data_IF_819441763426
#
_entry.id   IF_819441763426
#
_cell.length_a   1.000
_cell.length_b   1.000
_cell.length_c   1.000
_cell.angle_alpha   90.00
_cell.angle_beta   90.00
_cell.angle_gamma   90.00
#
_symmetry.space_group_name_H-M   'P 1'
#
loop_
_entity.id
_entity.type
_entity.pdbx_description
1 polymer ?
#
# COMPACT_ATOMS: atom_id res chain seq x y z
N UNK A 1 -1.83 15.38 -18.88
CA UNK A 1 -1.29 14.50 -19.77
C UNK A 1 0.07 15.15 -19.37
N UNK A 2 1.10 13.58 -19.59
CA UNK A 2 2.55 13.84 -19.06
C UNK A 2 3.27 14.47 -19.77
N UNK A 3 4.13 15.04 -19.38
CA UNK A 3 5.41 15.71 -20.34
C UNK A 3 6.39 15.22 -20.52
N UNK A 4 6.79 15.50 -21.55
CA UNK A 4 8.31 14.88 -22.60
C UNK A 4 9.29 16.60 -23.20
N UNK A 5 10.54 15.62 -22.98
CA UNK A 5 11.80 16.43 -23.11
C UNK A 5 11.07 17.49 -24.17
N UNK A 6 10.63 17.44 -25.13
CA UNK A 6 10.36 18.86 -25.65
C UNK A 6 9.36 19.46 -25.58
N UNK A 7 8.29 19.14 -24.52
CA UNK A 7 7.19 20.24 -23.57
C UNK A 7 8.09 20.79 -22.93
N UNK A 8 8.95 20.16 -21.97
CA UNK A 8 10.00 21.06 -20.80
C UNK A 8 10.65 21.96 -21.84
N UNK A 9 11.50 21.70 -23.07
CA UNK A 9 11.90 23.17 -23.63
C UNK A 9 11.07 24.22 -23.94
N UNK A 10 9.85 23.95 -24.30
CA UNK A 10 8.57 24.72 -24.92
C UNK A 10 8.34 25.62 -23.59
N UNK A 11 8.38 24.66 -22.24
CA UNK A 11 7.79 25.18 -21.10
C UNK A 11 8.76 26.15 -20.53
N UNK A 12 10.18 25.43 -20.48
CA UNK A 12 11.13 26.28 -19.83
C UNK A 12 11.62 27.63 -20.60
N UNK A 13 11.45 27.84 -22.05
CA UNK A 13 11.82 28.63 -22.73
C UNK A 13 13.22 29.25 -22.47
N UNK A 14 13.87 30.47 -23.01
CA UNK A 14 15.30 30.63 -22.81
C UNK A 14 16.08 31.12 -22.12
N UNK A 15 14.93 31.69 -20.78
CA UNK A 15 15.96 31.93 -19.53
C UNK A 15 15.09 31.10 -18.28
N UNK A 16 14.51 29.64 -19.10
CA UNK A 16 13.90 29.07 -17.50
C UNK A 16 15.32 27.71 -17.18
N UNK A 17 14.69 27.60 -15.66
CA UNK A 17 15.56 26.79 -15.32
C UNK A 17 15.04 25.10 -15.61
N UNK A 18 16.37 24.47 -16.11
CA UNK A 18 16.40 23.15 -16.32
C UNK A 18 15.47 22.53 -15.17
N UNK A 19 14.94 21.53 -15.68
CA UNK A 19 13.78 20.88 -14.93
C UNK A 19 14.61 19.71 -13.71
N UNK A 20 15.81 19.26 -13.85
CA UNK A 20 16.90 18.55 -12.95
C UNK A 20 17.27 19.84 -12.22
N UNK A 21 17.85 20.99 -12.46
CA UNK A 21 17.93 21.99 -11.48
C UNK A 21 17.20 22.61 -10.73
N UNK A 22 15.96 22.82 -11.07
CA UNK A 22 14.48 23.36 -10.05
C UNK A 22 14.22 22.44 -9.38
N UNK A 23 14.37 20.84 -9.90
CA UNK A 23 13.85 20.24 -8.30
C UNK A 23 15.22 20.14 -7.54
N UNK A 24 15.87 20.25 -8.14
CA UNK A 24 17.67 20.58 -7.11
C UNK A 24 17.11 21.68 -6.07
N UNK A 25 16.67 22.72 -6.64
CA UNK A 25 16.95 24.34 -5.98
C UNK A 25 15.56 23.92 -4.77
N UNK A 26 14.34 23.06 -5.12
CA UNK A 26 13.30 22.49 -4.06
C UNK A 26 13.56 21.87 -2.96
N UNK A 27 14.17 20.91 -3.13
CA UNK A 27 15.18 19.56 -2.59
C UNK A 27 16.21 20.58 -1.64
N UNK A 28 16.84 21.58 -2.18
CA UNK A 28 17.74 22.57 -1.51
C UNK A 28 16.61 23.09 -0.27
N UNK A 29 16.26 24.31 -1.02
CA UNK A 29 15.07 24.87 0.00
C UNK A 29 14.40 24.40 0.88
N UNK A 30 14.23 23.26 1.06
CA UNK A 30 13.52 21.99 1.62
C UNK A 30 14.24 22.01 2.53
N UNK A 31 15.68 21.62 2.82
CA UNK A 31 16.43 21.66 3.84
C UNK A 31 17.33 22.75 3.98
N UNK A 32 17.27 24.39 3.74
CA UNK A 32 17.34 25.33 4.47
C UNK A 32 16.21 26.09 5.14
N UNK A 33 14.77 25.81 4.58
CA UNK A 33 13.53 25.83 5.69
C UNK A 33 13.22 25.76 6.98
N UNK A 34 13.48 26.76 7.71
CA UNK A 34 13.29 26.76 9.19
C UNK A 34 11.99 26.69 9.74
N UNK A 35 10.93 27.22 8.61
CA UNK A 35 9.40 27.20 9.25
C UNK A 35 8.74 26.21 8.46
N UNK A 36 7.63 25.35 9.11
CA UNK A 36 7.19 24.76 8.90
C UNK A 36 6.51 25.05 7.64
N UNK A 37 5.84 25.97 7.15
CA UNK A 37 4.74 26.47 6.01
C UNK A 37 5.33 25.82 4.73
N UNK A 38 7.28 26.90 4.93
CA UNK A 38 7.59 26.17 3.47
C UNK A 38 7.88 24.79 3.52
N UNK A 39 8.49 24.25 4.29
CA UNK A 39 8.77 22.90 4.14
C UNK A 39 7.25 22.07 3.52
N UNK A 40 5.96 22.18 3.76
CA UNK A 40 4.97 21.70 3.95
C UNK A 40 4.78 22.15 2.36
N UNK A 41 4.60 23.67 1.66
CA UNK A 41 4.29 24.00 0.39
C UNK A 41 5.29 23.58 -0.51
N UNK A 42 6.78 23.29 -0.08
CA UNK A 42 7.80 22.61 -1.14
C UNK A 42 7.43 21.28 -1.46
N UNK A 43 7.10 20.01 -0.39
CA UNK A 43 6.85 18.86 -0.45
C UNK A 43 5.56 18.73 -1.40
N UNK A 44 4.31 19.40 -1.03
CA UNK A 44 3.36 19.53 -1.46
C UNK A 44 3.87 19.13 -3.21
N UNK A 45 4.81 20.44 -3.42
CA UNK A 45 5.04 20.65 -4.89
C UNK A 45 5.67 19.89 -5.63
N UNK A 46 6.72 18.67 -4.73
CA UNK A 46 7.93 17.81 -4.94
C UNK A 46 6.89 16.78 -4.99
N UNK A 47 5.55 16.47 -4.27
CA UNK A 47 4.65 15.12 -4.14
C UNK A 47 4.00 15.73 -5.75
N UNK A 48 3.37 16.99 -6.30
CA UNK A 48 2.51 16.98 -7.78
C UNK A 48 3.85 16.51 -8.75
N UNK A 49 5.01 17.43 -8.70
CA UNK A 49 6.11 16.52 -9.83
C UNK A 49 5.95 15.03 -9.74
N UNK A 50 6.19 14.27 -8.40
CA UNK A 50 6.02 12.74 -8.71
C UNK A 50 4.92 12.22 -9.16
N UNK A 51 3.62 12.82 -9.73
CA UNK A 51 2.49 12.52 -10.91
C UNK A 51 2.92 12.10 -11.95
N UNK A 52 4.39 13.02 -12.73
CA UNK A 52 4.77 12.68 -13.77
C UNK A 52 5.48 11.52 -14.27
N UNK A 53 5.96 10.73 -14.70
CA UNK A 53 6.97 9.82 -14.91
C UNK A 53 7.90 10.55 -15.48
N UNK A 54 7.94 11.22 -15.96
CA UNK A 54 9.04 12.35 -16.71
C UNK A 54 10.31 12.58 -15.30
N UNK A 55 9.84 13.02 -14.49
CA UNK A 55 10.47 12.88 -13.24
C UNK A 55 10.84 12.12 -12.53
N UNK A 56 10.70 10.92 -12.72
CA UNK A 56 11.13 9.84 -11.79
C UNK A 56 12.44 9.47 -11.76
N UNK A 57 13.79 9.54 -12.99
CA UNK A 57 14.65 9.71 -12.94
C UNK A 57 15.35 10.58 -12.02
N UNK A 58 15.08 12.11 -12.35
CA UNK A 58 15.80 13.02 -10.94
C UNK A 58 15.46 12.99 -9.82
N UNK A 59 13.91 11.93 -9.65
CA UNK A 59 13.83 11.95 -8.16
C UNK A 59 14.88 10.70 -7.53
N UNK A 60 14.74 9.69 -8.33
CA UNK A 60 16.06 9.05 -7.84
C UNK A 60 17.29 9.70 -7.21
N UNK A 61 17.61 10.43 -8.47
CA UNK A 61 19.28 10.85 -8.32
C UNK A 61 19.23 12.08 -7.16
N UNK A 62 18.07 12.77 -7.06
CA UNK A 62 17.96 13.87 -6.06
C UNK A 62 17.86 13.03 -4.77
N UNK A 63 17.33 12.03 -4.22
CA UNK A 63 17.09 11.33 -3.27
C UNK A 63 15.66 11.96 -2.38
N UNK A 64 14.62 11.93 -3.38
CA UNK A 64 13.28 12.58 -3.57
C UNK A 64 12.65 12.03 -2.29
N UNK A 65 12.71 10.36 -3.01
CA UNK A 65 11.58 9.18 -2.67
C UNK A 65 11.91 9.27 -1.39
N UNK A 66 13.12 8.99 -0.61
CA UNK A 66 13.99 9.74 0.48
C UNK A 66 13.46 10.55 1.03
N UNK A 67 13.77 11.78 0.94
CA UNK A 67 12.93 13.06 1.57
C UNK A 67 11.28 12.82 1.91
N UNK A 68 10.40 11.97 1.15
CA UNK A 68 9.00 12.17 1.15
C UNK A 68 9.10 10.79 2.30
N UNK A 69 9.77 10.06 2.38
CA UNK A 69 9.93 9.08 3.48
C UNK A 69 10.26 9.94 5.29
N UNK A 70 11.34 10.90 5.17
CA UNK A 70 11.56 11.04 5.86
C UNK A 70 10.46 11.94 6.45
N UNK A 71 9.67 12.98 5.67
CA UNK A 71 7.92 13.62 5.56
C UNK A 71 7.31 12.80 6.42
N UNK A 72 7.41 11.68 6.32
CA UNK A 72 6.03 10.64 7.05
C UNK A 72 6.53 10.38 8.32
N UNK A 73 7.84 10.20 8.98
CA UNK A 73 8.50 10.47 10.18
C UNK A 73 8.30 11.69 10.55
N UNK A 74 7.54 13.24 10.48
CA UNK A 74 7.73 14.25 11.28
C UNK A 74 6.76 14.17 11.91
N UNK A 75 6.29 15.23 13.02
CA UNK A 75 5.26 15.51 13.99
C UNK A 75 4.32 15.82 12.75
N UNK A 76 4.52 16.46 12.16
CA UNK A 76 3.70 17.62 11.54
C UNK A 76 2.41 17.04 10.02
N UNK A 77 1.25 16.77 10.31
CA UNK A 77 0.37 16.25 9.90
C UNK A 77 0.21 16.09 8.27
N UNK A 78 0.42 17.57 7.89
CA UNK A 78 0.62 17.73 6.44
C UNK A 78 1.52 17.65 5.77
N UNK A 79 3.33 17.61 6.16
CA UNK A 79 4.43 17.01 5.98
C UNK A 79 3.86 15.33 5.47
N UNK A 80 3.53 14.73 6.62
CA UNK A 80 3.00 12.95 6.65
C UNK A 80 2.19 12.80 5.25
N UNK A 81 1.37 13.83 5.47
CA UNK A 81 0.12 13.95 3.98
C UNK A 81 0.94 13.67 2.82
N UNK A 82 1.59 14.61 2.36
CA UNK A 82 2.30 15.44 1.15
C UNK A 82 3.02 14.19 1.36
N UNK A 83 4.37 13.46 1.84
CA UNK A 83 5.21 12.60 2.01
C UNK A 83 4.26 11.63 1.63
N UNK A 84 3.26 11.07 2.20
CA UNK A 84 3.04 9.91 1.53
C UNK A 84 1.98 9.87 0.09
N UNK A 85 1.61 11.20 -0.18
CA UNK A 85 0.95 11.45 -1.80
C UNK A 85 2.34 11.28 -2.44
N UNK A 86 3.30 11.91 -2.02
CA UNK A 86 4.73 11.64 -2.91
C UNK A 86 5.09 10.40 -3.44
N UNK A 87 5.32 9.45 -2.21
CA UNK A 87 5.07 7.69 -2.29
C UNK A 87 4.11 7.25 -3.17
N UNK A 88 2.56 8.03 -3.45
CA UNK A 88 1.59 6.94 -3.50
C UNK A 88 1.85 7.15 -5.33
N UNK A 89 2.03 8.45 -5.68
CA UNK A 89 2.67 9.51 -6.97
C UNK A 89 3.46 8.85 -7.63
N UNK A 90 4.65 8.14 -7.10
CA UNK A 90 5.63 7.62 -7.89
C UNK A 90 6.28 6.13 -7.96
N UNK A 91 5.18 5.52 -6.70
CA UNK A 91 5.55 3.55 -6.69
C UNK A 91 4.73 2.98 -7.51
N UNK A 92 4.03 3.47 -8.81
CA UNK A 92 3.69 2.69 -9.77
C UNK A 92 4.95 2.09 -11.01
N UNK A 93 5.94 2.86 -10.59
CA UNK A 93 7.05 2.93 -11.24
C UNK A 93 8.05 1.67 -10.24
N UNK A 94 8.74 0.73 -11.12
CA UNK A 94 9.12 -0.54 -10.31
C UNK A 94 10.83 -0.07 -9.71
N UNK A 95 11.39 0.88 -10.59
CA UNK A 95 12.79 1.32 -9.87
C UNK A 95 12.23 2.27 -8.98
N UNK A 96 11.15 3.40 -8.69
CA UNK A 96 11.18 4.09 -7.48
C UNK A 96 10.29 2.89 -6.55
N UNK A 97 9.45 2.13 -6.86
CA UNK A 97 9.05 1.07 -5.69
C UNK A 97 10.08 0.24 -5.03
N UNK A 98 11.16 0.17 -6.07
CA UNK A 98 12.44 -0.53 -5.24
C UNK A 98 13.39 0.28 -4.30
N UNK A 99 13.61 1.34 -4.51
CA UNK A 99 14.19 2.64 -3.20
C UNK A 99 13.45 2.40 -2.48
N UNK A 100 12.00 2.51 -2.50
CA UNK A 100 10.92 2.96 -1.61
C UNK A 100 11.31 1.68 -0.62
N UNK A 101 11.29 0.46 -0.90
CA UNK A 101 11.42 -1.12 -0.17
C UNK A 101 12.72 -0.37 0.44
N UNK A 102 13.70 -0.44 -0.04
CA UNK A 102 15.33 -0.60 0.41
C UNK A 102 15.07 -0.15 1.11
N UNK A 103 14.73 1.79 1.30
CA UNK A 103 14.89 2.25 2.39
C UNK A 103 13.75 1.75 3.62
N UNK A 104 12.96 0.98 3.59
CA UNK A 104 12.21 0.86 4.76
C UNK A 104 10.65 1.36 4.46
N UNK A 105 10.37 1.61 3.37
CA UNK A 105 9.57 2.68 3.18
C UNK A 105 8.08 1.64 3.87
N UNK A 106 7.72 0.62 3.84
CA UNK A 106 6.75 -0.27 3.99
C UNK A 106 6.25 -0.15 5.18
N UNK A 107 7.03 -0.20 6.47
CA UNK A 107 6.44 -0.15 7.48
C UNK A 107 5.57 1.48 7.80
N UNK A 108 6.63 1.99 6.79
CA UNK A 108 5.95 3.54 7.17
C UNK A 108 4.58 4.02 6.17
N UNK A 109 4.25 3.15 5.25
CA UNK A 109 3.31 3.65 4.71
C UNK A 109 1.76 2.49 5.20
N UNK A 110 2.05 1.22 6.15
CA UNK A 110 1.41 1.05 6.61
C UNK A 110 0.94 2.01 7.64
N UNK A 111 2.04 2.11 8.54
CA UNK A 111 1.76 3.29 9.69
C UNK A 111 0.50 3.86 9.28
N UNK A 112 0.29 4.71 8.29
CA UNK A 112 -0.12 5.96 7.68
C UNK A 112 -1.79 5.41 7.56
N UNK A 113 -2.05 3.97 7.47
CA UNK A 113 -3.49 3.42 7.72
C UNK A 113 -4.02 3.86 8.83
N UNK A 114 -3.37 4.20 10.26
CA UNK A 114 -3.66 4.54 11.37
C UNK A 114 -4.08 6.34 11.19
N UNK A 115 -3.62 7.03 10.45
CA UNK A 115 -3.77 8.81 10.22
C UNK A 115 -5.45 8.69 10.34
N UNK A 116 -5.72 9.91 11.13
CA UNK A 116 -6.69 10.44 11.47
C UNK A 116 -7.18 11.38 9.95
N UNK A 117 -5.87 12.02 9.27
CA UNK A 117 -6.38 12.16 8.12
C UNK A 117 -6.39 11.76 7.20
N UNK A 118 -7.74 12.04 6.23
CA UNK A 118 -8.17 11.25 5.61
C UNK A 118 -7.25 10.97 4.27
N UNK A 119 -6.98 12.14 3.50
CA UNK A 119 -6.05 11.28 2.48
C UNK A 119 -4.79 10.82 2.77
N UNK A 120 -3.81 11.30 3.69
CA UNK A 120 -3.16 10.21 4.48
C UNK A 120 -3.13 8.39 4.03
N UNK A 121 -4.62 8.28 4.56
CA UNK A 121 -5.32 6.63 4.55
C UNK A 121 -5.55 6.55 2.71
N UNK A 122 -5.65 7.25 2.50
CA UNK A 122 -6.34 7.18 1.08
C UNK A 122 -4.72 7.06 0.26
N UNK A 123 -3.90 7.82 0.50
CA UNK A 123 -2.48 7.51 -0.32
C UNK A 123 -1.90 6.29 0.61
N UNK A 124 -1.81 5.64 1.65
CA UNK A 124 -1.19 4.97 2.17
C UNK A 124 -1.81 3.41 1.36
N UNK A 125 -2.85 3.26 1.41
CA UNK A 125 -4.05 2.79 0.30
C UNK A 125 -3.38 1.97 -0.84
N UNK A 126 -3.56 3.42 -1.94
CA UNK A 126 -3.12 3.24 -2.96
C UNK A 126 -1.73 2.89 -3.26
N UNK A 127 -0.67 3.76 -2.18
CA UNK A 127 0.73 2.84 -2.30
C UNK A 127 0.79 1.81 -2.02
N UNK A 128 0.19 0.84 -0.82
CA UNK A 128 0.37 -0.72 -0.97
C UNK A 128 -0.37 -1.39 -2.34
N UNK A 129 -1.47 -0.86 -2.91
CA UNK A 129 -1.84 -1.72 -4.43
C UNK A 129 -0.49 -1.19 -5.20
N UNK A 130 0.44 -0.81 -4.82
CA UNK A 130 1.90 -0.57 -6.07
C UNK A 130 2.66 -1.53 -5.47
N UNK A 131 2.97 -1.26 -4.28
CA UNK A 131 4.24 -1.72 -3.30
C UNK A 131 3.87 -2.73 -3.24
N UNK A 132 2.81 -3.48 -2.96
CA UNK A 132 2.65 -5.33 -2.57
C UNK A 132 3.07 -5.60 -4.14
N UNK A 133 4.09 -6.76 -3.85
CA UNK A 133 5.15 -7.30 -5.23
C UNK A 133 5.10 -8.88 -4.39
N UNK A 134 5.97 -9.53 -5.04
CA UNK A 134 6.76 -11.41 -4.69
C UNK A 134 7.62 -10.88 -3.50
N UNK A 135 8.53 -9.88 -3.43
CA UNK A 135 9.15 -9.30 -2.33
C UNK A 135 8.75 -8.70 -1.01
N UNK A 136 7.61 -7.99 -1.19
CA UNK A 136 7.01 -7.75 -0.08
C UNK A 136 5.96 -8.24 0.06
N UNK A 137 5.32 -8.88 -0.36
CA UNK A 137 3.57 -9.41 0.11
C UNK A 137 3.99 -10.22 1.50
N UNK A 138 4.98 -10.79 2.17
CA UNK A 138 5.37 -11.17 3.37
C UNK A 138 5.07 -10.04 4.41
N UNK A 139 5.54 -8.78 3.94
CA UNK A 139 5.22 -7.60 4.71
C UNK A 139 3.94 -6.48 4.70
N UNK A 140 3.58 -6.79 3.69
CA UNK A 140 2.06 -5.90 3.45
C UNK A 140 1.23 -6.67 3.56
N UNK A 141 1.02 -8.40 3.23
CA UNK A 141 -0.29 -9.02 3.56
C UNK A 141 -0.49 -9.81 5.43
N UNK A 142 0.21 -9.54 6.17
CA UNK A 142 0.47 -9.39 7.85
C UNK A 142 -1.10 -9.48 7.78
N UNK A 143 -1.36 -10.35 9.11
CA UNK A 143 -3.04 -10.06 9.24
C UNK A 143 -3.54 -8.89 9.93
N UNK A 144 -2.62 -8.18 10.80
CA UNK A 144 -3.08 -7.06 11.24
C UNK A 144 -3.33 -5.50 10.18
N UNK A 145 -2.67 -5.88 8.63
CA UNK A 145 -2.45 -5.14 7.67
C UNK A 145 -3.58 -5.42 7.16
N UNK A 146 -3.92 -6.63 7.03
CA UNK A 146 -5.46 -7.74 6.08
C UNK A 146 -6.36 -6.80 6.62
N UNK A 147 -6.61 -6.84 8.20
CA UNK A 147 -8.08 -6.59 8.93
C UNK A 147 -8.21 -4.91 8.75
N UNK A 148 -7.10 -4.52 8.60
CA UNK A 148 -7.32 -2.57 8.73
C UNK A 148 -7.67 -2.82 7.22
N UNK A 149 -7.15 -3.01 6.31
CA UNK A 149 -7.40 -3.00 4.62
C UNK A 149 -9.13 -3.80 4.54
N UNK A 150 -9.63 -4.72 5.24
CA UNK A 150 -10.83 -5.05 5.29
C UNK A 150 -12.06 -4.33 5.93
N UNK A 151 -11.79 -3.42 7.32
CA UNK A 151 -12.35 -2.88 7.51
C UNK A 151 -12.79 -1.34 6.65
N UNK A 152 -11.43 -1.34 6.14
CA UNK A 152 -11.70 -0.07 5.02
C UNK A 152 -12.83 -0.39 3.94
N UNK A 153 -12.49 -1.55 3.60
CA UNK A 153 -13.56 -2.22 2.17
C UNK A 153 -14.99 -2.53 2.58
N UNK A 154 -14.96 -2.26 4.16
CA UNK A 154 -16.15 -2.79 4.67
C UNK A 154 -17.11 -1.21 5.20
N UNK A 155 -16.29 -0.29 4.63
CA UNK A 155 -16.86 1.10 5.41
C UNK A 155 -18.24 1.62 4.58
N UNK A 156 -18.85 2.27 5.03
CA UNK A 156 -19.96 2.86 4.70
C UNK A 156 -19.74 3.86 3.51
N UNK A 157 -21.01 4.04 2.73
CA UNK A 157 -20.81 5.16 1.99
C UNK A 157 -20.20 6.56 2.09
N UNK A 158 -20.30 7.02 3.09
CA UNK A 158 -19.14 8.51 3.32
C UNK A 158 -18.07 8.38 3.61
N UNK A 159 -17.22 7.23 3.39
CA UNK A 159 -16.01 6.58 3.57
C UNK A 159 -15.56 6.15 1.61
N UNK A 160 -16.30 6.07 0.68
CA UNK A 160 -16.33 5.35 -0.41
C UNK A 160 -15.19 5.93 -0.81
N UNK A 161 -14.38 6.29 -1.23
CA UNK A 161 -12.82 6.25 -1.71
C UNK A 161 -11.62 4.99 -0.64
N UNK A 162 -12.20 4.99 0.11
CA UNK A 162 -11.50 4.07 1.07
C UNK A 162 -11.86 2.92 0.68
N UNK A 163 -13.31 2.42 0.54
CA UNK A 163 -13.64 1.44 0.19
C UNK A 163 -13.36 0.94 -1.46
N UNK A 164 -13.28 1.95 -1.98
CA UNK A 164 -13.29 1.52 -3.31
C UNK A 164 -11.34 1.01 -3.61
N UNK A 165 -10.65 1.69 -2.65
CA UNK A 165 -9.35 1.36 -2.97
C UNK A 165 -8.87 0.32 -2.12
N UNK A 166 -9.44 -0.19 -1.36
CA UNK A 166 -9.38 -1.28 -0.43
C UNK A 166 -9.94 -2.28 -1.35
N UNK A 167 -10.77 -2.20 -2.07
CA UNK A 167 -11.13 -3.31 -2.11
C UNK A 167 -10.49 -3.48 -3.56
N UNK A 168 -9.89 -2.44 -4.54
CA UNK A 168 -8.66 -3.07 -5.35
C UNK A 168 -7.48 -3.68 -5.04
N UNK A 169 -7.18 -3.00 -3.94
CA UNK A 169 -6.49 -3.95 -3.66
C UNK A 169 -6.33 -5.13 -3.10
N UNK A 170 -7.46 -5.60 -2.50
CA UNK A 170 -7.87 -6.89 -2.05
C UNK A 170 -8.12 -7.94 -3.36
N UNK A 171 -8.87 -7.57 -4.03
CA UNK A 171 -8.76 -8.15 -5.79
C UNK A 171 -8.01 -8.03 -6.67
N UNK A 172 -6.92 -7.11 -6.28
CA UNK A 172 -5.40 -7.00 -7.50
C UNK A 172 -4.48 -8.38 -6.88
N UNK A 173 -4.65 -8.53 -5.60
CA UNK A 173 -3.56 -9.27 -4.79
C UNK A 173 -4.66 -10.77 -4.44
N UNK A 174 -5.33 -11.22 -4.90
CA UNK A 174 -6.61 -12.21 -5.10
C UNK A 174 -6.72 -12.64 -3.16
N UNK A 175 -7.06 -11.67 -2.18
CA UNK A 175 -6.69 -11.87 -0.79
C UNK A 175 -8.51 -12.10 -1.02
N UNK A 176 -9.10 -13.42 -1.01
CA UNK A 176 -10.58 -13.55 -0.57
C UNK A 176 -10.97 -13.81 0.88
N UNK A 177 -12.22 -13.37 1.01
CA UNK A 177 -12.89 -13.28 2.18
C UNK A 177 -12.51 -14.78 2.88
N UNK A 178 -11.56 -15.81 2.13
CA UNK A 178 -12.04 -17.12 2.49
C UNK A 178 -10.52 -17.67 3.04
N UNK A 179 -9.61 -16.39 3.24
CA UNK A 179 -8.38 -17.01 3.69
C UNK A 179 -8.24 -16.98 4.94
N UNK A 180 -9.25 -16.57 5.91
CA UNK A 180 -9.85 -15.93 7.36
C UNK A 180 -10.13 -17.55 7.92
N UNK A 181 -11.06 -17.77 7.15
CA UNK A 181 -12.15 -19.56 7.05
C UNK A 181 -10.67 -20.76 6.93
N UNK A 182 -9.68 -20.85 6.30
CA UNK A 182 -8.64 -21.34 6.67
C UNK A 182 -7.75 -21.11 7.41
N UNK A 183 -7.44 -19.95 8.10
CA UNK A 183 -6.59 -20.09 9.14
C UNK A 183 -7.10 -20.57 10.75
N UNK A 184 -8.12 -19.68 10.67
CA UNK A 184 -9.20 -19.69 11.91
C UNK A 184 -9.87 -21.41 11.87
N UNK A 185 -9.87 -22.13 10.89
CA UNK A 185 -10.15 -23.48 10.89
C UNK A 185 -8.86 -24.17 10.71
N UNK A 186 -8.07 -24.45 10.18
CA UNK A 186 -6.55 -24.50 10.65
C UNK A 186 -5.87 -24.52 12.09
N UNK A 187 -6.78 -23.38 12.85
CA UNK A 187 -6.17 -23.29 14.48
C UNK A 187 -7.65 -24.06 15.36
N UNK A 188 -8.31 -23.75 14.61
CA UNK A 188 -9.09 -24.47 15.54
C UNK A 188 -9.00 -25.98 15.54
N UNK A 189 -9.00 -26.83 14.42
CA UNK A 189 -8.68 -28.12 13.78
C UNK A 189 -7.55 -28.52 14.56
N UNK A 190 -6.15 -27.45 14.51
CA UNK A 190 -5.24 -27.71 15.51
C UNK A 190 -5.47 -28.04 17.44
N UNK A 191 -6.15 -27.00 17.58
CA UNK A 191 -7.05 -27.23 19.02
C UNK A 191 -7.37 -28.01 19.25
N UNK A 192 -8.73 -28.63 18.14
CA UNK A 192 -9.51 -29.72 18.66
C UNK A 192 -8.89 -31.08 18.24
N UNK A 193 -7.46 -31.07 16.93
CA UNK A 193 -6.85 -32.33 17.47
C UNK A 193 -6.07 -32.48 18.86
N UNK A 194 -5.69 -31.42 19.20
CA UNK A 194 -4.76 -31.65 20.54
C UNK A 194 -5.96 -31.77 21.64
N UNK A 195 -7.04 -31.47 21.42
CA UNK A 195 -8.03 -31.63 22.49
C UNK A 195 -8.70 -33.27 22.67
N UNK A 196 -8.56 -34.05 21.44
CA UNK A 196 -8.88 -35.03 21.09
C UNK A 196 -7.74 -36.03 21.27
N UNK A 197 -6.77 -35.42 20.63
CA UNK A 197 -5.28 -36.39 21.06
C UNK A 197 -5.12 -36.57 22.54
N UNK A 198 -5.58 -35.68 23.79
CA UNK A 198 -5.10 -35.54 24.89
C UNK A 198 -6.53 -36.31 25.16
N UNK A 199 -7.48 -35.87 24.91
CA UNK A 199 -8.47 -37.20 25.75
C UNK A 199 -8.44 -38.80 24.81
N UNK A 200 -7.98 -38.82 23.98
CA UNK A 200 -7.45 -40.18 23.33
C UNK A 200 -6.71 -40.45 24.11
N UNK A 201 -5.56 -39.80 24.58
CA UNK A 201 -4.28 -40.10 25.38
C UNK A 201 -4.97 -40.89 26.68
N UNK A 202 -5.99 -40.42 27.26
CA UNK A 202 -6.26 -40.60 28.29
C UNK A 202 -7.61 -41.44 28.25
N UNK A 203 -7.97 -41.94 26.80
CA UNK A 203 -9.40 -43.41 26.86
C UNK A 203 -8.18 -44.34 26.59
N UNK A 204 -6.70 -44.12 25.58
CA UNK A 204 -5.51 -45.16 25.42
C UNK A 204 -5.40 -45.59 26.72
N UNK A 205 -5.73 -45.56 28.17
CA UNK A 205 -5.34 -46.04 29.61
C UNK A 205 -6.38 -46.70 29.79
N UNK A 206 -7.44 -46.80 28.99
CA UNK A 206 -8.77 -47.39 29.56
C UNK A 206 -9.13 -48.48 28.41
N UNK A 207 -9.14 -48.37 27.74
CA UNK A 207 -9.34 -49.46 26.79
C UNK A 207 -8.78 -50.53 25.70
N UNK A 208 -8.26 -51.18 26.02
CA UNK A 208 -7.38 -52.44 25.47
C UNK A 208 -8.36 -53.40 25.29
N UNK A 209 -9.44 -53.28 24.14
CA UNK A 209 -10.44 -54.77 23.46
C UNK A 209 -10.74 -53.89 21.93
N UNK A 210 -9.77 -54.68 21.47
CA UNK A 210 -11.35 -54.98 19.81
C UNK A 210 -11.21 -54.39 18.61
N UNK A 211 -10.86 -54.85 17.37
CA UNK A 211 -11.58 -54.73 16.48
C UNK A 211 -12.23 -53.62 15.54
N UNK A 212 -11.10 -53.30 14.27
CA UNK A 212 -11.56 -53.70 13.30
C UNK A 212 -12.93 -52.95 12.37
N UNK A 213 -12.25 -52.30 10.90
CA UNK A 213 -12.58 -51.83 9.78
C UNK A 213 -13.55 -50.89 9.05
N UNK A 214 -12.88 -50.45 7.99
CA UNK A 214 -13.28 -50.05 7.02
C UNK A 214 -13.61 -48.15 6.50
N UNK A 215 -13.15 -47.72 5.08
CA UNK A 215 -13.28 -46.41 4.61
C UNK A 215 -14.62 -46.02 4.14
N UNK A 216 -15.11 -44.80 3.83
CA UNK A 216 -15.31 -44.72 2.34
C UNK A 216 -14.41 -43.18 2.47
N UNK A 217 -14.92 -42.53 1.35
CA UNK A 217 -14.42 -41.30 0.04
C UNK A 217 -15.56 -41.17 -0.09
N UNK A 218 -15.69 -39.53 -0.44
CA UNK A 218 -16.53 -38.56 -1.14
C UNK A 218 -15.88 -37.35 -1.49
N UNK A 219 -15.48 -37.34 -2.68
CA UNK A 219 -15.76 -35.99 -3.83
C UNK A 219 -16.36 -35.28 -3.81
N UNK A 220 -16.50 -34.12 -4.48
CA UNK A 220 -17.29 -33.36 -5.46
C UNK A 220 -17.39 -31.26 -5.47
N UNK A 221 -16.88 -31.58 -6.55
CA UNK A 221 -17.65 -29.99 -6.81
C UNK A 221 -17.48 -28.78 -6.79
N UNK A 222 -16.81 -27.85 -7.46
CA UNK A 222 -16.68 -26.34 -8.07
C UNK A 222 -17.79 -26.40 -8.93
N UNK A 223 -18.48 -24.91 -8.94
CA UNK A 223 -17.84 -23.81 -10.11
C UNK A 223 -17.91 -22.27 -10.18
N UNK A 224 -17.22 -21.67 -10.71
CA UNK A 224 -17.56 -20.00 -10.92
C UNK A 224 -17.95 -18.89 -10.78
N UNK A 225 -17.28 -18.33 -10.53
CA UNK A 225 -17.95 -16.65 -10.94
C UNK A 225 -17.26 -15.80 -11.71
N UNK A 226 -17.48 -15.40 -12.62
CA UNK A 226 -17.70 -14.15 -13.74
C UNK A 226 -17.09 -13.01 -12.73
N UNK A 227 -16.09 -12.74 -13.03
CA UNK A 227 -15.35 -11.19 -12.85
C UNK A 227 -15.90 -9.82 -13.75
N UNK A 228 -16.12 -9.30 -13.24
CA UNK A 228 -17.18 -8.03 -14.26
C UNK A 228 -15.54 -6.79 -14.71
N UNK A 229 -16.40 -5.92 -15.27
CA UNK A 229 -15.40 -5.16 -16.10
C UNK A 229 -14.99 -3.99 -14.90
N UNK A 230 -14.19 -3.83 -13.83
CA UNK A 230 -14.26 -2.84 -13.36
C UNK A 230 -12.45 -2.82 -13.15
N UNK A 231 -11.63 -3.15 -14.11
CA UNK A 231 -10.63 -3.26 -14.93
C UNK A 231 -9.86 -2.38 -15.54
N UNK A 232 -11.15 -1.12 -16.00
CA UNK A 232 -10.44 -0.10 -16.59
C UNK A 232 -10.53 1.30 -15.73
N UNK A 233 -10.72 1.16 -14.49
CA UNK A 233 -11.10 2.66 -13.65
C UNK A 233 -10.24 3.30 -12.23
N UNK A 234 -9.15 2.26 -12.54
CA UNK A 234 -7.96 2.37 -11.82
C UNK A 234 -7.32 3.10 -12.28
N UNK A 235 -6.84 3.06 -14.00
CA UNK A 235 -5.80 3.36 -14.38
C UNK A 235 -5.72 4.58 -13.99
N UNK A 236 -4.75 5.56 -13.62
CA UNK A 236 -4.26 7.04 -12.96
C UNK A 236 -5.47 7.18 -11.63
N UNK A 237 -5.07 6.98 -10.34
CA UNK A 237 -5.58 8.10 -9.24
C UNK A 237 -4.23 9.18 -9.57
N UNK A 238 -4.64 9.93 -9.81
CA UNK A 238 -4.14 11.45 -10.01
C UNK A 238 -4.06 11.93 -8.47
N UNK A 239 -3.14 12.00 -7.55
CA UNK A 239 -3.27 13.10 -6.37
C UNK A 239 -2.70 14.30 -6.47
N UNK A 240 -3.25 15.00 -7.28
CA UNK A 240 -2.80 16.72 -7.01
C UNK A 240 -2.78 16.94 -5.29
N UNK A 241 -2.10 17.06 -5.01
CA UNK A 241 -1.45 17.49 -3.63
C UNK A 241 -2.43 18.87 -3.41
N UNK A 242 -3.20 18.95 -2.72
CA UNK A 242 -3.85 20.54 -2.73
C UNK A 242 -2.64 21.66 -2.65
N UNK A 243 -3.01 22.77 -3.78
CA UNK A 243 -1.74 23.64 -3.84
C UNK A 243 -2.45 24.94 -2.55
N UNK A 244 -1.37 25.57 -1.79
CA UNK A 244 -1.65 26.35 -1.21
C UNK A 244 -1.72 27.78 -2.04
N UNK A 245 -2.59 28.59 -1.99
CA UNK A 245 -3.05 29.58 -2.89
C UNK A 245 -2.52 30.74 -2.29
#
# INVERSE_FOLDING_TARGET
MFTNAQRQVERTGRHGTPRDQHLQDLVTQFQEATDEESKERIVANLANFAYDPYNYTFMRQLNILELFLDCITEPNERLIEFGIGGICNSCADPANASVITQCGGIPLVIQCLSSPVKNTVNYALGALYYLCNPSTKKDILKPEVLKAVREYAAAGDANTSFRNLANAFLDKHSIRQTDLSNTAFTSFIHDTMIHQAMHNRLVFQAESTTDTTTSVLVNLYHPYITVGPLRQRLRFFIIVVGSFA
#
